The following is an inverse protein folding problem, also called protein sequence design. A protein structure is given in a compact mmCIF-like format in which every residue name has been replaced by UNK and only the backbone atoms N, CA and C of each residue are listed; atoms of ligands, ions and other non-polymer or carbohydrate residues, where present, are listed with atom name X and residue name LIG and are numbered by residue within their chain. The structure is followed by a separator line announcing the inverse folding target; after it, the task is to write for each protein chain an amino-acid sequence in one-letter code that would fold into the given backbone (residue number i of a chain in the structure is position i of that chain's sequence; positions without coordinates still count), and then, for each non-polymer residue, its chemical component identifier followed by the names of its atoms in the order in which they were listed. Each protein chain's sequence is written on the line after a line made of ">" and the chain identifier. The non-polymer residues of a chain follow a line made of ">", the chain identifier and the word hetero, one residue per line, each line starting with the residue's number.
data_IF_861214596484
#
_entry.id   IF_861214596484
#
_cell.length_a   1.000
_cell.length_b   1.000
_cell.length_c   1.000
_cell.angle_alpha   90.00
_cell.angle_beta   90.00
_cell.angle_gamma   90.00
#
_symmetry.space_group_name_H-M   'P 1'
#
loop_
_entity.id
_entity.type
_entity.pdbx_description
1 polymer ?
#
# COMPACT_ATOMS: atom_id res chain seq x y z
N UNK A 1 -27.09 -19.93 -54.50
CA UNK A 1 -27.09 -18.35 -53.53
C UNK A 1 -26.39 -18.75 -52.49
N UNK A 2 -25.70 -17.52 -52.48
CA UNK A 2 -24.61 -17.53 -51.39
C UNK A 2 -24.46 -18.05 -49.86
N UNK A 3 -23.73 -18.84 -49.58
CA UNK A 3 -23.57 -18.95 -47.91
C UNK A 3 -22.82 -17.72 -47.55
N UNK A 4 -23.68 -17.36 -46.46
CA UNK A 4 -23.28 -15.88 -45.40
C UNK A 4 -22.94 -16.67 -44.32
N UNK A 5 -21.13 -16.51 -44.46
CA UNK A 5 -20.46 -16.52 -43.59
C UNK A 5 -20.42 -15.68 -42.21
N UNK A 6 -21.29 -16.06 -40.92
CA UNK A 6 -21.29 -15.21 -39.81
C UNK A 6 -20.04 -15.37 -39.16
N UNK A 7 -19.03 -14.21 -39.55
CA UNK A 7 -17.85 -13.90 -38.55
C UNK A 7 -18.04 -14.16 -37.15
N UNK A 8 -18.61 -14.69 -36.01
CA UNK A 8 -18.38 -14.35 -35.02
C UNK A 8 -17.17 -13.70 -34.13
N UNK A 9 -17.15 -12.09 -34.21
CA UNK A 9 -16.11 -11.70 -33.46
C UNK A 9 -15.77 -11.79 -31.93
N UNK A 10 -15.15 -13.22 -31.52
CA UNK A 10 -14.87 -12.89 -30.25
C UNK A 10 -14.13 -11.58 -29.70
N UNK A 11 -14.79 -10.47 -28.90
CA UNK A 11 -14.00 -9.94 -28.55
C UNK A 11 -13.40 -10.35 -27.19
N UNK A 12 -12.24 -10.91 -27.30
CA UNK A 12 -11.44 -10.85 -26.36
C UNK A 12 -11.27 -9.98 -25.06
N UNK A 13 -12.34 -10.19 -24.03
CA UNK A 13 -12.30 -9.14 -23.13
C UNK A 13 -11.15 -9.50 -22.12
N UNK A 14 -10.14 -8.61 -22.18
CA UNK A 14 -8.78 -8.35 -22.11
C UNK A 14 -9.17 -8.55 -20.55
N UNK A 15 -9.06 -9.22 -19.39
CA UNK A 15 -8.68 -9.16 -17.78
C UNK A 15 -8.30 -8.50 -17.97
N UNK A 16 -8.24 -7.23 -17.75
CA UNK A 16 -7.44 -6.24 -16.92
C UNK A 16 -8.01 -6.06 -15.75
N UNK A 17 -6.66 -6.49 -14.87
CA UNK A 17 -6.15 -6.50 -13.48
C UNK A 17 -6.44 -5.34 -13.08
N UNK A 18 -7.78 -4.64 -12.17
CA UNK A 18 -7.78 -3.79 -11.97
C UNK A 18 -6.79 -3.11 -11.10
N UNK A 19 -6.46 -1.98 -11.96
CA UNK A 19 -5.19 -1.16 -11.07
C UNK A 19 -6.05 -1.10 -9.74
N UNK A 20 -5.64 -0.99 -8.37
CA UNK A 20 -5.92 -0.97 -7.31
C UNK A 20 -6.25 0.04 -7.01
N UNK A 21 -7.11 1.11 -7.46
CA UNK A 21 -7.06 2.70 -7.18
C UNK A 21 -7.48 3.04 -5.89
N UNK A 22 -6.90 3.42 -4.58
CA UNK A 22 -6.88 4.06 -3.46
C UNK A 22 -7.52 5.03 -3.57
N UNK A 23 -8.75 5.09 -2.61
CA UNK A 23 -9.20 6.54 -2.27
C UNK A 23 -8.24 7.77 -1.62
N UNK A 24 -7.13 7.74 -1.57
CA UNK A 24 -5.93 8.77 -1.05
C UNK A 24 -5.18 8.67 -2.21
N UNK A 25 -4.97 9.78 -3.07
CA UNK A 25 -4.36 9.65 -4.30
C UNK A 25 -3.91 11.23 -4.25
N UNK A 26 -2.19 11.04 -5.18
CA UNK A 26 -1.58 12.13 -5.30
C UNK A 26 -0.68 12.04 -6.68
N UNK A 27 -1.43 12.42 -7.64
CA UNK A 27 -0.52 12.36 -8.88
C UNK A 27 0.18 13.24 -9.15
N UNK A 28 0.44 14.38 -8.79
CA UNK A 28 1.06 15.88 -8.11
C UNK A 28 2.07 16.19 -7.13
N UNK A 29 2.00 14.90 -6.23
CA UNK A 29 3.35 14.79 -5.19
C UNK A 29 4.78 14.57 -6.24
N UNK A 30 5.82 15.36 -5.49
CA UNK A 30 7.03 15.03 -5.56
C UNK A 30 7.33 13.60 -6.14
N UNK A 31 7.84 13.34 -6.76
CA UNK A 31 8.42 12.08 -7.35
C UNK A 31 9.54 11.81 -6.96
N UNK A 32 10.52 10.65 -6.48
CA UNK A 32 11.79 10.60 -5.77
C UNK A 32 12.40 8.96 -6.01
N UNK A 33 13.22 8.74 -6.36
CA UNK A 33 13.93 7.43 -6.64
C UNK A 33 13.79 7.10 -5.39
N UNK A 34 13.52 5.34 -5.08
CA UNK A 34 13.69 4.79 -4.63
C UNK A 34 15.04 3.51 -4.67
N UNK A 35 16.17 3.98 -3.96
CA UNK A 35 17.48 3.04 -3.78
C UNK A 35 17.22 1.88 -3.36
N UNK A 36 16.75 1.23 -2.28
CA UNK A 36 16.14 -0.18 -1.39
C UNK A 36 15.01 0.20 -0.43
N UNK A 37 14.01 -1.16 -0.66
CA UNK A 37 13.33 -1.30 0.74
C UNK A 37 13.72 -1.31 2.09
N UNK A 38 13.69 -1.63 2.54
CA UNK A 38 14.40 -1.93 4.13
C UNK A 38 13.49 -3.03 4.79
N UNK A 39 12.51 -2.54 4.82
CA UNK A 39 11.03 -3.29 5.53
C UNK A 39 9.82 -2.86 5.32
N UNK A 40 8.49 -2.93 5.57
CA UNK A 40 7.53 -3.33 5.15
C UNK A 40 6.50 -2.13 5.31
N UNK A 41 7.62 -1.01 5.72
CA UNK A 41 7.05 0.43 6.14
C UNK A 41 8.40 1.23 6.02
N UNK A 42 9.54 1.39 5.79
CA UNK A 42 10.69 1.84 5.07
C UNK A 42 11.53 2.14 4.11
N UNK A 43 11.46 2.84 3.36
CA UNK A 43 12.26 2.85 2.26
C UNK A 43 13.60 3.78 2.23
N UNK A 44 14.10 3.60 1.38
CA UNK A 44 16.20 4.63 1.43
C UNK A 44 15.63 5.02 0.21
N UNK A 45 16.20 6.16 -0.21
CA UNK A 45 16.34 6.99 -1.38
C UNK A 45 18.02 7.75 -1.35
N UNK A 46 18.46 7.98 -2.65
CA UNK A 46 19.58 8.62 -2.52
C UNK A 46 19.88 9.47 -1.28
N UNK A 47 19.15 10.14 -1.00
CA UNK A 47 19.21 11.19 0.15
C UNK A 47 19.55 10.95 1.74
N UNK A 48 18.35 9.88 1.93
CA UNK A 48 17.82 9.90 3.49
C UNK A 48 16.22 8.30 3.21
N UNK A 49 16.27 8.14 4.26
CA UNK A 49 15.72 7.16 4.82
C UNK A 49 13.74 7.53 4.97
N UNK A 50 13.04 7.14 4.52
CA UNK A 50 11.86 7.34 4.60
C UNK A 50 10.86 5.73 5.36
N UNK A 51 10.23 6.89 6.29
CA UNK A 51 9.21 5.50 7.24
C UNK A 51 7.79 6.54 6.40
N UNK A 52 6.92 5.37 6.05
CA UNK A 52 5.65 5.84 5.80
C UNK A 52 4.66 5.87 7.08
N UNK A 53 4.32 6.87 6.53
CA UNK A 53 3.46 8.18 7.70
C UNK A 53 2.27 7.13 8.05
N UNK A 54 1.13 6.75 7.16
CA UNK A 54 -0.01 6.00 8.05
C UNK A 54 -0.13 4.83 8.56
N UNK A 55 0.83 4.13 8.13
CA UNK A 55 1.20 2.47 8.32
C UNK A 55 1.98 2.29 8.91
N UNK A 56 2.01 1.19 10.20
CA UNK A 56 2.82 -0.16 11.02
C UNK A 56 2.56 -1.39 10.69
N UNK A 57 4.45 -1.87 10.09
CA UNK A 57 4.00 -2.93 9.78
C UNK A 57 4.57 -3.39 10.75
N UNK A 58 4.54 -5.21 10.59
CA UNK A 58 5.54 -5.79 11.55
C UNK A 58 6.91 -6.09 11.27
N UNK A 59 8.07 -6.00 12.17
CA UNK A 59 9.22 -5.48 12.44
C UNK A 59 9.72 -6.80 12.24
N UNK A 60 10.69 -6.59 11.57
CA UNK A 60 11.89 -7.89 10.84
C UNK A 60 11.80 -9.09 11.68
N UNK A 61 11.58 -10.36 11.60
CA UNK A 61 11.00 -12.09 12.24
C UNK A 61 9.80 -12.02 12.71
N UNK A 62 8.95 -10.66 12.74
CA UNK A 62 7.63 -10.78 13.27
C UNK A 62 6.87 -11.66 11.90
N UNK A 63 5.28 -12.05 12.56
CA UNK A 63 4.50 -12.89 11.42
C UNK A 63 4.36 -11.33 10.66
N UNK A 64 4.51 -11.90 9.60
CA UNK A 64 3.38 -11.34 7.84
C UNK A 64 4.37 -10.32 7.62
N UNK A 65 6.05 -10.01 8.18
CA UNK A 65 7.01 -8.96 8.09
C UNK A 65 7.42 -9.42 6.52
N UNK A 66 7.54 -10.36 6.50
CA UNK A 66 8.22 -11.14 4.61
C UNK A 66 7.18 -10.12 3.76
N UNK A 67 5.82 -10.88 4.32
CA UNK A 67 4.74 -10.36 3.28
C UNK A 67 4.46 -8.47 2.80
N UNK A 68 4.52 -7.93 4.08
CA UNK A 68 4.65 -6.51 3.85
C UNK A 68 6.12 -6.47 3.08
N UNK A 69 7.08 -6.90 3.89
CA UNK A 69 8.66 -6.23 2.72
C UNK A 69 8.20 -6.95 1.51
N UNK A 70 7.91 -7.56 0.77
CA UNK A 70 7.31 -8.02 -0.22
C UNK A 70 6.94 -7.08 -1.17
N UNK A 71 5.56 -6.94 -0.57
CA UNK A 71 4.16 -5.99 -1.11
C UNK A 71 4.79 -4.31 -1.06
N UNK A 72 5.83 -3.90 -0.44
CA UNK A 72 6.29 -2.23 -0.80
C UNK A 72 7.59 -2.55 -1.94
N UNK A 73 7.99 -3.56 -2.17
CA UNK A 73 8.91 -3.62 -3.21
C UNK A 73 8.20 -4.13 -4.49
N UNK A 74 7.37 -4.44 -4.66
CA UNK A 74 5.97 -4.80 -5.83
C UNK A 74 5.72 -3.25 -6.02
N UNK A 75 5.24 -2.26 -4.97
CA UNK A 75 4.56 -1.08 -5.23
C UNK A 75 5.51 -0.12 -5.34
N UNK A 76 6.23 0.08 -4.65
CA UNK A 76 7.34 1.06 -4.87
C UNK A 76 8.32 0.90 -5.78
N UNK A 77 8.31 0.30 -6.36
CA UNK A 77 9.67 -0.08 -7.70
C UNK A 77 10.44 0.61 -7.66
N UNK A 78 10.83 1.78 -8.83
CA UNK A 78 12.08 2.46 -9.09
C UNK A 78 12.30 3.66 -8.20
N UNK A 79 10.79 4.21 -8.49
CA UNK A 79 10.22 5.83 -7.46
C UNK A 79 8.81 5.60 -7.04
N UNK A 80 9.05 6.70 -6.21
CA UNK A 80 7.84 6.65 -4.99
C UNK A 80 7.07 8.52 -5.22
N UNK A 81 5.83 8.50 -5.08
CA UNK A 81 5.75 10.11 -4.76
C UNK A 81 5.45 10.27 -3.28
N UNK A 82 5.62 10.99 -2.63
CA UNK A 82 5.78 11.68 -0.94
C UNK A 82 4.49 12.63 -0.90
N UNK A 83 3.77 12.66 -0.16
CA UNK A 83 2.92 13.81 0.35
C UNK A 83 3.91 13.76 2.06
N UNK A 84 4.11 15.15 2.47
CA UNK A 84 4.16 15.39 3.40
C UNK A 84 2.94 15.27 4.76
N UNK A 85 2.98 14.75 6.22
CA UNK A 85 1.96 14.67 6.86
C UNK A 85 2.51 15.96 8.00
N UNK A 86 1.88 16.39 8.99
CA UNK A 86 2.11 17.32 10.03
C UNK A 86 4.01 17.10 10.78
N UNK A 87 4.04 15.76 11.03
CA UNK A 87 5.47 15.46 10.98
C UNK A 87 6.59 15.21 10.21
N UNK A 88 7.28 16.19 10.28
CA UNK A 88 8.30 15.59 9.15
C UNK A 88 9.92 14.70 9.07
N UNK A 89 9.84 14.25 10.83
CA UNK A 89 11.00 12.95 11.46
C UNK A 89 10.45 12.59 12.28
N UNK A 90 10.92 10.90 12.32
CA UNK A 90 10.24 10.34 13.63
C UNK A 90 11.90 10.63 14.83
N UNK A 91 11.45 9.84 15.96
CA UNK A 91 12.64 9.90 16.61
C UNK A 91 13.83 9.71 16.56
N UNK A 92 14.40 8.75 15.18
CA UNK A 92 15.52 8.26 14.57
C UNK A 92 15.82 8.80 13.58
N UNK A 93 15.38 10.14 13.19
CA UNK A 93 15.47 11.18 12.18
C UNK A 93 15.41 10.74 10.64
N UNK A 94 14.54 9.26 10.72
CA UNK A 94 13.68 9.07 9.37
C UNK A 94 13.08 10.16 8.50
N UNK A 95 12.74 10.22 7.58
CA UNK A 95 11.86 11.13 6.82
C UNK A 95 10.80 10.44 7.14
N UNK A 96 9.46 11.24 7.52
CA UNK A 96 7.90 10.48 7.44
C UNK A 96 7.48 11.67 6.22
N UNK A 97 6.43 10.32 5.79
CA UNK A 97 5.65 11.30 4.57
C UNK A 97 4.59 9.90 4.05
N UNK A 98 3.57 10.12 3.75
CA UNK A 98 2.71 9.38 3.04
C UNK A 98 3.24 8.95 1.49
N UNK A 99 3.12 7.94 0.97
CA UNK A 99 4.10 7.14 0.18
C UNK A 99 3.13 6.75 -1.21
N UNK A 100 3.09 7.21 -2.04
CA UNK A 100 2.37 6.57 -3.07
C UNK A 100 3.10 6.18 -4.48
N UNK A 101 2.55 5.08 -5.11
CA UNK A 101 3.43 4.67 -6.38
C UNK A 101 3.90 5.77 -7.47
N UNK A 102 4.06 5.46 -8.46
CA UNK A 102 4.45 6.43 -9.45
C UNK A 102 3.16 6.78 -9.96
N UNK A 103 2.39 6.06 -10.43
CA UNK A 103 0.86 5.80 -10.26
C UNK A 103 0.00 7.28 -9.87
N UNK A 104 0.09 7.33 -8.50
CA UNK A 104 0.01 8.15 -7.35
C UNK A 104 -1.33 7.26 -6.44
N UNK A 105 -0.99 6.13 -6.36
CA UNK A 105 -1.82 5.27 -5.44
C UNK A 105 -1.06 4.94 -3.79
N UNK A 106 -1.58 5.30 -3.02
CA UNK A 106 -1.31 5.35 -1.60
C UNK A 106 -0.96 4.08 -0.91
N UNK A 107 0.34 4.62 -0.93
CA UNK A 107 1.19 2.54 -0.47
C UNK A 107 0.52 2.66 1.14
N UNK A 108 0.28 3.31 1.97
CA UNK A 108 -0.10 3.54 3.57
C UNK A 108 -1.31 2.81 3.29
N UNK A 109 -2.43 3.03 2.59
CA UNK A 109 -3.81 2.82 2.58
C UNK A 109 -3.72 1.39 2.09
N UNK A 110 -3.11 0.96 1.03
CA UNK A 110 -2.96 -0.48 0.65
C UNK A 110 -2.27 -1.80 1.16
N UNK A 111 -1.25 -1.17 2.72
CA UNK A 111 -0.79 -2.11 3.29
C UNK A 111 -1.96 -2.11 4.33
N UNK A 112 -2.61 -1.16 4.83
CA UNK A 112 -3.41 -1.33 5.66
C UNK A 112 -4.78 -2.24 5.20
N UNK A 113 -5.00 -2.11 3.39
CA UNK A 113 -6.23 -2.86 3.21
C UNK A 113 -6.14 -4.01 3.19
N UNK A 114 -4.94 -4.56 2.71
CA UNK A 114 -4.09 -6.18 2.74
C UNK A 114 -4.12 -6.49 4.00
N UNK A 115 -4.06 -5.97 5.28
CA UNK A 115 -3.86 -6.66 6.45
C UNK A 115 -2.28 -7.10 6.60
N UNK A 116 -1.54 -5.95 5.56
CA UNK A 116 -0.15 -6.29 6.25
C UNK A 116 0.97 -5.10 7.26
N UNK A 117 -0.17 -3.99 7.44
CA UNK A 117 0.12 -3.18 8.45
C UNK A 117 -0.86 -2.77 9.41
N UNK A 118 -0.76 -1.87 10.45
CA UNK A 118 -1.90 -1.10 11.73
C UNK A 118 -1.95 0.03 11.55
N UNK A 119 -2.91 0.72 11.28
CA UNK A 119 -2.86 2.58 10.91
C UNK A 119 -2.49 2.96 12.32
N UNK A 120 -1.55 4.32 11.76
CA UNK A 120 -0.76 5.38 12.58
C UNK A 120 -2.15 5.77 13.05
N UNK A 121 -2.02 5.98 14.35
CA UNK A 121 -3.16 6.71 14.87
C UNK A 121 -2.87 7.88 16.35
N UNK A 122 -1.65 8.55 16.17
CA UNK A 122 -1.33 9.61 16.96
C UNK A 122 -1.44 10.81 16.22
N UNK A 123 -1.58 10.98 14.80
CA UNK A 123 -1.53 11.89 14.43
C UNK A 123 -1.95 12.00 12.41
N UNK A 124 -1.86 12.80 11.70
CA UNK A 124 -1.62 13.09 10.20
C UNK A 124 -3.44 13.25 9.60
N UNK A 125 -3.48 13.61 8.47
CA UNK A 125 -4.90 14.25 7.88
C UNK A 125 -5.24 13.11 6.85
N UNK A 126 -4.95 11.95 7.18
CA UNK A 126 -5.56 10.50 6.63
C UNK A 126 -5.97 9.69 7.91
N UNK A 127 -5.38 9.78 9.20
CA UNK A 127 -5.94 9.17 10.15
C UNK A 127 -7.30 8.62 10.42
N UNK A 128 -8.41 9.43 10.32
CA UNK A 128 -9.73 8.87 10.45
C UNK A 128 -9.96 7.72 9.70
N UNK A 129 -9.46 8.03 8.24
CA UNK A 129 -9.46 6.73 7.05
C UNK A 129 -8.96 5.65 7.41
N UNK A 130 -7.63 5.85 7.56
CA UNK A 130 -6.83 4.69 7.53
C UNK A 130 -7.23 3.98 8.74
N UNK A 131 -7.75 3.90 10.12
CA UNK A 131 -8.08 3.81 11.08
C UNK A 131 -9.74 3.18 10.46
N UNK A 132 -10.33 4.02 10.37
CA UNK A 132 -11.89 2.69 9.83
C UNK A 132 -11.28 1.67 8.44
N UNK A 133 -10.32 2.13 7.69
CA UNK A 133 -10.25 1.15 6.94
C UNK A 133 -9.76 -0.26 7.54
N UNK A 134 -8.65 -0.16 8.54
CA UNK A 134 -7.88 -1.09 9.57
C UNK A 134 -9.19 -1.85 10.35
N UNK A 135 -10.15 -1.17 10.64
CA UNK A 135 -11.21 -1.98 11.44
C UNK A 135 -11.65 -3.14 10.47
N UNK A 136 -11.96 -2.30 9.65
CA UNK A 136 -13.23 -2.94 8.53
C UNK A 136 -12.70 -4.05 8.13
N UNK A 137 -11.16 -3.85 8.03
CA UNK A 137 -10.13 -5.28 7.51
C UNK A 137 -9.92 -6.28 8.46
N UNK A 138 -9.49 -5.53 9.65
CA UNK A 138 -9.51 -6.38 10.46
C UNK A 138 -11.21 -7.55 11.52
N UNK A 139 -12.16 -6.52 11.19
CA UNK A 139 -13.19 -7.56 10.90
C UNK A 139 -13.30 -8.69 10.29
N UNK A 140 -13.45 -8.52 8.64
CA UNK A 140 -13.23 -9.23 7.71
C UNK A 140 -11.87 -10.05 7.63
N UNK A 141 -11.75 -10.75 8.79
CA UNK A 141 -10.16 -10.90 8.77
C UNK A 141 -9.09 -11.47 7.49
N UNK A 142 -9.42 -10.57 7.17
CA UNK A 142 -8.26 -10.46 5.46
C UNK A 142 -6.73 -9.86 5.79
N UNK A 143 -6.10 -10.46 4.92
CA UNK A 143 -4.07 -10.06 4.97
C UNK A 143 -4.12 -10.69 6.32
N UNK A 144 -2.62 -10.83 5.95
CA UNK A 144 -1.91 -11.72 6.90
C UNK A 144 -2.08 -11.37 8.49
N UNK A 145 -2.22 -10.40 8.74
CA UNK A 145 -2.23 -9.87 10.30
C UNK A 145 -3.61 -10.24 10.69
N UNK A 146 -4.37 -10.42 10.28
CA UNK A 146 -5.81 -10.72 10.45
C UNK A 146 -6.43 -12.65 10.63
N UNK A 147 -5.80 -12.99 9.33
CA UNK A 147 -6.01 -14.52 9.41
C UNK A 147 -5.86 -15.30 10.61
N UNK A 148 -6.48 -16.24 10.74
CA UNK A 148 -6.35 -17.27 11.76
C UNK A 148 -6.36 -16.50 13.03
N UNK A 149 -6.99 -15.43 13.89
CA UNK A 149 -6.61 -15.03 14.75
C UNK A 149 -7.72 -15.82 15.98
N UNK A 150 -7.45 -16.44 17.03
CA UNK A 150 -8.25 -17.36 17.65
C UNK A 150 -9.22 -16.71 18.37
N UNK A 151 -10.73 -16.95 18.34
CA UNK A 151 -11.65 -16.42 18.45
C UNK A 151 -12.66 -15.68 17.62
N UNK A 152 -12.36 -15.97 16.12
CA UNK A 152 -12.94 -15.35 15.19
C UNK A 152 -13.32 -16.64 13.94
N UNK A 153 -14.30 -17.37 14.52
CA UNK A 153 -15.16 -18.09 14.08
C UNK A 153 -16.05 -17.48 13.23
N UNK A 154 -16.01 -17.60 11.83
CA UNK A 154 -17.04 -17.53 10.52
C UNK A 154 -18.60 -17.64 11.30
#
# INVERSE_FOLDING_TARGET
>A
MRLALITILVTIVACTTPIEETLLQCDDCPEVRVSRVIDGDTLETPSRRVRLFGVDTPEAGERCASEATSRINELARNSVRLEEGPRLTDQFGRRLAYVYTEEGYNIDEILVREGLGTAWTEDGQHLDYLVELEQTTSRMGFGCLWLNQPGKTS
#
